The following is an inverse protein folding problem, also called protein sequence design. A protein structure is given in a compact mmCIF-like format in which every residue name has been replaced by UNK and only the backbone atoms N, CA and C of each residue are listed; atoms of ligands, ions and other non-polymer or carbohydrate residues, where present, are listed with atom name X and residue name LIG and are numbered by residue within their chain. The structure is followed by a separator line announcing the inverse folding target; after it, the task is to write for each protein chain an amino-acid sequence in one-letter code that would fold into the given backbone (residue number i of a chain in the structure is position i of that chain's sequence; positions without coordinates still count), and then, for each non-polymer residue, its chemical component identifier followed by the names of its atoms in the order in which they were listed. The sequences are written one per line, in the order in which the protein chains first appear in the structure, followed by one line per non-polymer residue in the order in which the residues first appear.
data_IF_846950626069
#
_entry.id   IF_846950626069
#
_cell.length_a   1.000
_cell.length_b   1.000
_cell.length_c   1.000
_cell.angle_alpha   90.00
_cell.angle_beta   90.00
_cell.angle_gamma   90.00
#
_symmetry.space_group_name_H-M   'P 1'
#
loop_
_entity.id
_entity.type
_entity.pdbx_description
1 polymer ?
#
# COMPACT_ATOMS: atom_id res chain seq x y z
N UNK A 1 -7.85 -20.59 -2.41
CA UNK A 1 -6.69 -20.80 -1.81
C UNK A 1 -6.36 -19.09 -1.89
N UNK A 2 -6.78 -18.88 -0.17
CA UNK A 2 -6.20 -17.39 0.16
C UNK A 2 -4.53 -17.69 0.79
N UNK A 3 -3.97 -16.26 0.50
CA UNK A 3 -2.66 -16.49 1.12
C UNK A 3 -1.82 -15.22 1.87
N UNK A 4 -1.39 -15.08 2.98
CA UNK A 4 -1.29 -13.77 3.69
C UNK A 4 0.53 -13.75 3.62
N UNK A 5 0.74 -12.58 3.42
CA UNK A 5 2.30 -12.54 2.90
C UNK A 5 2.57 -11.26 4.24
N UNK A 6 3.86 -11.61 4.45
CA UNK A 6 4.81 -10.66 5.03
C UNK A 6 6.13 -10.31 4.30
N UNK A 7 6.07 -8.88 4.70
CA UNK A 7 7.51 -7.96 4.36
C UNK A 7 7.95 -7.84 2.94
N UNK A 8 7.61 -6.92 2.43
CA UNK A 8 8.50 -6.19 0.93
C UNK A 8 9.20 -5.17 1.15
N UNK A 9 10.14 -4.55 1.31
CA UNK A 9 10.61 -3.54 0.81
C UNK A 9 10.65 -3.28 -0.41
N UNK A 10 10.61 -3.90 -0.77
CA UNK A 10 10.18 -4.02 -2.86
C UNK A 10 8.89 -3.68 -2.80
N UNK A 11 8.92 -2.84 -4.13
CA UNK A 11 7.90 -2.49 -5.00
C UNK A 11 6.91 -4.09 -5.22
N UNK A 12 5.58 -3.46 -4.72
CA UNK A 12 4.48 -4.79 -4.41
C UNK A 12 4.66 -5.37 -6.10
N UNK A 13 4.49 -4.85 -7.12
CA UNK A 13 5.11 -5.24 -8.29
C UNK A 13 6.17 -6.43 -8.89
N UNK A 14 6.91 -6.49 -8.05
CA UNK A 14 7.90 -7.13 -8.38
C UNK A 14 8.11 -8.06 -7.34
N UNK A 15 7.22 -7.77 -6.02
CA UNK A 15 6.59 -9.34 -5.07
C UNK A 15 5.38 -9.90 -6.05
N UNK A 16 4.98 -9.19 -6.70
CA UNK A 16 3.72 -10.52 -6.82
C UNK A 16 4.23 -10.88 -8.15
N UNK A 17 5.14 -10.36 -8.67
CA UNK A 17 5.84 -10.82 -10.47
C UNK A 17 6.49 -12.49 -10.15
N UNK A 18 7.21 -12.60 -8.56
CA UNK A 18 7.68 -13.40 -7.73
C UNK A 18 6.67 -14.51 -7.56
N UNK A 19 5.79 -14.15 -6.61
CA UNK A 19 4.78 -15.23 -6.15
C UNK A 19 3.91 -15.58 -7.36
N UNK A 20 3.87 -15.02 -8.77
CA UNK A 20 3.11 -15.87 -9.47
C UNK A 20 4.19 -16.13 -10.50
N UNK A 21 5.47 -16.09 -10.44
CA UNK A 21 6.30 -16.54 -10.89
C UNK A 21 6.17 -18.41 -10.28
N UNK A 22 6.72 -18.42 -9.18
CA UNK A 22 6.47 -19.33 -7.77
C UNK A 22 5.42 -19.93 -8.39
N UNK A 23 3.87 -19.45 -8.15
CA UNK A 23 2.77 -20.34 -8.49
C UNK A 23 2.91 -20.85 -9.56
N UNK A 24 3.60 -20.40 -10.62
CA UNK A 24 3.49 -21.42 -12.33
C UNK A 24 3.72 -22.86 -12.31
N UNK A 25 4.12 -23.55 -11.33
CA UNK A 25 4.22 -25.22 -11.08
C UNK A 25 2.16 -25.58 -10.35
N UNK A 26 1.75 -25.12 -10.37
CA UNK A 26 0.47 -25.00 -9.75
C UNK A 26 -0.54 -24.76 -10.68
N UNK A 27 -0.56 -24.39 -11.49
CA UNK A 27 -1.74 -23.71 -13.06
C UNK A 27 -1.90 -25.57 -13.68
N UNK A 28 -2.89 -25.89 -13.12
CA UNK A 28 -3.70 -26.66 -14.04
C UNK A 28 -3.15 -26.62 -15.88
N UNK A 29 -3.83 -27.87 -16.20
CA UNK A 29 -3.18 -28.40 -17.44
C UNK A 29 -3.56 -27.27 -18.64
N UNK A 30 -4.92 -27.14 -18.94
CA UNK A 30 -5.96 -26.70 -19.67
C UNK A 30 -5.18 -25.03 -19.60
N UNK A 31 -4.91 -24.13 -18.42
CA UNK A 31 -4.35 -22.89 -18.52
C UNK A 31 -2.60 -22.83 -19.12
N UNK A 32 -1.88 -23.78 -18.37
CA UNK A 32 -0.65 -24.01 -19.17
C UNK A 32 -0.40 -24.68 -20.50
N UNK A 33 -1.28 -25.32 -21.09
CA UNK A 33 -1.45 -25.31 -22.35
C UNK A 33 -2.01 -23.62 -22.82
N UNK A 34 -2.88 -23.22 -22.44
CA UNK A 34 -3.80 -21.92 -23.27
C UNK A 34 -2.59 -20.60 -23.32
N UNK A 35 -1.46 -20.86 -22.34
CA UNK A 35 -0.63 -19.81 -21.80
C UNK A 35 0.67 -20.35 -22.74
N UNK A 36 1.34 -21.49 -22.91
CA UNK A 36 1.86 -22.43 -23.95
C UNK A 36 1.43 -21.93 -25.41
N UNK A 37 0.06 -21.69 -25.68
CA UNK A 37 -0.58 -21.71 -26.91
C UNK A 37 0.06 -19.60 -27.06
N UNK A 38 -0.59 -19.15 -26.18
CA UNK A 38 0.11 -17.38 -26.61
C UNK A 38 1.17 -17.24 -25.84
N UNK A 39 2.20 -18.10 -25.98
CA UNK A 39 3.90 -17.82 -26.30
C UNK A 39 3.65 -17.14 -24.42
N UNK A 40 2.95 -17.25 -23.17
CA UNK A 40 3.27 -16.81 -22.20
C UNK A 40 4.00 -17.59 -21.48
N UNK A 41 4.88 -17.18 -20.21
CA UNK A 41 5.22 -17.69 -19.28
C UNK A 41 4.60 -18.67 -18.22
N UNK A 42 4.75 -19.52 -17.73
CA UNK A 42 3.60 -20.26 -16.96
C UNK A 42 4.04 -19.70 -15.59
N UNK A 43 2.72 -18.78 -15.48
CA UNK A 43 2.54 -17.95 -14.15
C UNK A 43 1.31 -18.15 -13.52
N UNK A 44 1.23 -18.07 -12.28
CA UNK A 44 -0.09 -18.41 -11.82
C UNK A 44 -0.76 -16.94 -11.38
N UNK A 45 -1.75 -16.41 -11.88
CA UNK A 45 -2.53 -14.83 -11.79
C UNK A 45 -2.75 -14.94 -10.50
N UNK A 46 -2.74 -13.67 -9.70
CA UNK A 46 -2.15 -13.32 -8.18
C UNK A 46 -3.54 -12.21 -8.15
N UNK A 47 -4.58 -12.55 -7.33
CA UNK A 47 -5.48 -11.10 -6.59
C UNK A 47 -4.59 -10.46 -5.13
N UNK A 48 -4.57 -9.98 -4.99
CA UNK A 48 -4.02 -8.84 -3.55
C UNK A 48 -5.68 -7.79 -3.22
N UNK A 49 -5.32 -7.81 -2.03
CA UNK A 49 -6.19 -6.99 -1.26
C UNK A 49 -6.30 -5.32 -1.12
N UNK A 50 -4.56 -5.10 -0.98
CA UNK A 50 -5.17 -3.28 -1.51
C UNK A 50 -3.55 -3.85 -2.32
N UNK A 51 -3.70 -3.17 -3.50
CA UNK A 51 -2.47 -2.42 -3.56
C UNK A 51 -1.85 -1.08 -2.99
N UNK A 52 -0.47 -1.30 -2.95
CA UNK A 52 0.71 -0.15 -2.28
C UNK A 52 1.32 0.26 -3.40
N UNK A 53 1.49 1.73 -3.12
CA UNK A 53 2.61 2.27 -4.09
C UNK A 53 4.42 1.75 -3.96
N UNK A 54 5.16 2.28 -4.83
CA UNK A 54 6.61 1.83 -4.75
C UNK A 54 7.32 2.51 -3.33
N UNK A 55 7.61 1.36 -2.46
CA UNK A 55 8.27 1.98 -1.28
C UNK A 55 7.82 1.91 -0.08
N UNK A 56 6.28 0.92 -0.34
CA UNK A 56 5.34 1.23 1.03
C UNK A 56 5.61 -0.44 1.13
N UNK A 57 5.66 -0.50 2.35
CA UNK A 57 5.62 -2.12 3.19
C UNK A 57 4.38 -2.73 3.43
N UNK A 58 4.54 -3.88 3.64
CA UNK A 58 3.52 -4.59 3.58
C UNK A 58 3.63 -5.52 4.55
N UNK A 59 2.74 -5.67 6.19
CA UNK A 59 2.67 -6.82 6.85
C UNK A 59 2.47 -7.78 7.06
N UNK A 60 0.89 -7.37 6.85
CA UNK A 60 -0.31 -8.80 6.46
C UNK A 60 -1.11 -8.68 5.02
N UNK A 61 0.13 -8.81 3.89
CA UNK A 61 -0.85 -8.65 2.67
C UNK A 61 -1.75 -10.28 2.46
N UNK A 62 -2.63 -10.20 1.94
CA UNK A 62 -3.53 -10.87 1.43
C UNK A 62 -3.94 -11.11 0.06
N UNK A 63 -3.55 -12.47 -0.79
CA UNK A 63 -2.96 -12.85 -1.71
C UNK A 63 -4.18 -14.00 -2.19
N UNK A 64 -4.86 -14.53 -3.08
CA UNK A 64 -5.49 -15.64 -3.43
C UNK A 64 -4.95 -15.93 -5.15
N UNK A 65 -4.80 -17.07 -5.36
CA UNK A 65 -4.79 -17.49 -6.81
C UNK A 65 -5.99 -18.40 -7.07
N UNK A 66 -5.67 -19.01 -8.18
CA UNK A 66 -6.88 -20.08 -9.08
C UNK A 66 -6.35 -20.85 -9.46
N UNK A 67 -6.49 -22.23 -8.71
CA UNK A 67 -6.68 -23.70 -9.52
C UNK A 67 -7.21 -24.31 -9.64
N UNK A 68 -7.88 -25.43 -10.87
CA UNK A 68 -8.34 -26.69 -11.00
C UNK A 68 -7.68 -27.99 -10.30
N UNK A 69 -6.60 -27.58 -9.69
CA UNK A 69 -5.73 -28.83 -9.64
C UNK A 69 -5.77 -29.21 -8.24
N UNK A 70 -6.82 -30.21 -7.86
CA UNK A 70 -7.31 -31.19 -6.76
C UNK A 70 -5.68 -31.61 -5.48
N UNK A 71 -4.63 -32.18 -6.58
CA UNK A 71 -3.36 -32.54 -5.59
C UNK A 71 -2.66 -31.47 -4.90
N UNK A 72 -3.12 -30.22 -5.15
CA UNK A 72 -2.41 -29.22 -4.20
C UNK A 72 -2.47 -29.63 -2.92
N UNK A 73 -1.54 -29.34 -2.24
CA UNK A 73 -1.67 -29.12 -0.43
C UNK A 73 -1.01 -28.20 -0.70
N UNK A 74 -1.95 -27.21 0.47
CA UNK A 74 -1.34 -25.22 1.38
C UNK A 74 0.14 -25.38 1.57
N UNK A 75 0.73 -26.69 2.08
CA UNK A 75 1.83 -26.52 2.22
C UNK A 75 3.37 -26.45 1.20
N UNK A 76 2.53 -27.03 -0.03
CA UNK A 76 3.39 -27.15 -1.32
C UNK A 76 3.55 -26.07 -1.74
N UNK A 77 2.40 -24.95 -2.47
CA UNK A 77 2.77 -23.45 -2.28
C UNK A 77 3.35 -22.66 -1.26
N UNK A 78 3.40 -22.63 -0.07
CA UNK A 78 4.08 -22.07 0.82
C UNK A 78 5.79 -22.62 0.78
N UNK A 79 5.97 -23.84 0.64
CA UNK A 79 7.28 -24.03 0.27
C UNK A 79 7.80 -23.22 -1.07
N UNK A 80 7.11 -23.36 -2.43
CA UNK A 80 7.75 -22.82 -3.12
C UNK A 80 7.93 -21.09 -3.47
N UNK A 81 6.63 -20.70 -2.75
CA UNK A 81 7.10 -19.30 -2.29
C UNK A 81 8.12 -19.15 -1.21
N UNK A 82 8.38 -19.32 -0.39
CA UNK A 82 9.43 -18.99 0.60
C UNK A 82 10.48 -19.59 -0.23
N UNK A 83 10.80 -20.76 -0.69
CA UNK A 83 11.87 -20.93 -1.68
C UNK A 83 12.12 -19.95 -2.64
N UNK A 84 11.36 -19.47 -3.21
CA UNK A 84 11.82 -19.02 -4.27
C UNK A 84 12.14 -16.79 -4.18
N UNK A 85 11.26 -16.75 -2.88
CA UNK A 85 11.13 -15.25 -2.49
C UNK A 85 11.85 -15.00 -0.99
N UNK A 86 13.01 -15.76 -0.54
CA UNK A 86 13.67 -15.93 0.75
C UNK A 86 14.33 -14.39 0.81
N UNK A 87 13.96 -14.03 2.21
CA UNK A 87 14.17 -12.74 2.82
C UNK A 87 13.60 -11.41 2.04
N UNK A 88 12.73 -11.84 1.75
CA UNK A 88 12.01 -10.59 0.76
C UNK A 88 10.26 -10.61 1.07
N UNK A 89 9.79 -11.78 1.36
CA UNK A 89 8.41 -12.02 1.44
C UNK A 89 8.17 -13.61 2.34
N UNK A 90 7.08 -13.48 3.25
CA UNK A 90 7.26 -14.59 4.04
C UNK A 90 5.99 -15.28 3.89
N UNK A 91 5.60 -16.84 3.52
CA UNK A 91 4.16 -16.92 3.42
C UNK A 91 3.64 -17.00 4.92
N UNK A 92 2.88 -16.51 5.56
CA UNK A 92 2.69 -16.58 7.17
C UNK A 92 1.10 -18.27 7.05
N UNK A 93 0.20 -18.10 6.58
CA UNK A 93 -0.72 -18.83 6.45
C UNK A 93 -1.49 -19.45 4.63
N UNK A 94 -1.80 -19.96 4.04
CA UNK A 94 -2.55 -20.55 3.55
C UNK A 94 -3.97 -21.58 3.98
N UNK A 95 -4.83 -21.07 3.20
CA UNK A 95 -6.20 -21.82 3.21
C UNK A 95 -6.75 -21.70 1.75
N UNK A 96 -7.83 -22.52 2.32
CA UNK A 96 -8.94 -23.49 0.94
C UNK A 96 -10.22 -22.48 0.69
N UNK A 97 -10.83 -21.10 0.29
CA UNK A 97 -11.56 -20.36 0.27
C UNK A 97 -12.69 -21.01 -0.86
N UNK A 98 -13.41 -20.20 0.02
CA UNK A 98 -14.55 -20.17 -1.25
C UNK A 98 -14.25 -19.63 -2.86
N UNK A 99 -14.88 -19.98 -3.86
CA UNK A 99 -14.60 -19.66 -4.89
C UNK A 99 -14.75 -18.17 -5.60
N UNK A 100 -16.06 -17.77 -4.54
CA UNK A 100 -16.83 -16.58 -4.19
C UNK A 100 -15.89 -15.66 -3.74
N UNK A 101 -14.58 -15.99 -2.96
CA UNK A 101 -13.71 -14.94 -2.03
C UNK A 101 -12.98 -14.38 -3.02
N UNK A 102 -12.90 -12.92 -3.12
CA UNK A 102 -12.16 -12.21 -3.56
C UNK A 102 -11.16 -11.09 -2.90
N UNK A 103 -10.06 -11.11 -2.51
CA UNK A 103 -8.95 -10.69 -1.20
C UNK A 103 -9.12 -9.08 -0.83
N UNK A 104 -9.34 -8.34 -2.31
CA UNK A 104 -10.08 -7.05 -2.40
C UNK A 104 -11.22 -6.39 -1.82
N UNK A 105 -12.22 -7.65 -2.85
CA UNK A 105 -13.61 -6.82 -2.54
C UNK A 105 -14.81 -7.78 -1.03
N UNK A 106 -14.11 -8.65 -0.95
CA UNK A 106 -14.35 -9.39 0.47
C UNK A 106 -13.63 -9.09 1.99
N UNK A 107 -12.81 -7.78 1.55
CA UNK A 107 -12.30 -6.96 2.73
C UNK A 107 -12.92 -6.09 3.51
N UNK A 108 -13.32 -6.62 4.51
CA UNK A 108 -14.25 -5.39 5.42
C UNK A 108 -13.17 -4.45 5.87
N UNK A 109 -11.98 -4.36 6.33
CA UNK A 109 -11.54 -2.80 6.58
C UNK A 109 -9.80 -3.38 6.14
N UNK A 110 -9.15 -2.43 6.58
CA UNK A 110 -7.70 -2.12 6.09
C UNK A 110 -6.80 -1.29 7.18
N UNK A 111 -5.65 -2.01 7.61
CA UNK A 111 -4.95 -0.81 8.98
C UNK A 111 -3.76 -0.55 8.02
N UNK A 112 -3.66 0.57 8.10
CA UNK A 112 -2.45 1.08 7.63
C UNK A 112 -1.63 1.70 9.26
N UNK A 113 0.30 1.51 8.85
CA UNK A 113 0.41 2.55 9.96
C UNK A 113 1.32 3.31 9.48
N UNK A 114 1.45 4.55 9.65
CA UNK A 114 2.76 5.24 8.99
C UNK A 114 3.61 6.27 10.09
N UNK A 115 5.09 5.94 10.26
CA UNK A 115 5.94 5.81 10.96
C UNK A 115 6.71 7.06 10.57
N UNK A 116 6.43 8.41 11.28
CA UNK A 116 7.43 9.41 10.83
C UNK A 116 8.50 9.44 12.19
N UNK A 117 9.61 10.10 11.52
CA UNK A 117 10.66 10.02 12.78
C UNK A 117 10.80 11.44 13.34
N UNK A 118 10.38 11.81 14.79
CA UNK A 118 10.18 13.21 15.13
C UNK A 118 11.99 13.07 15.88
N UNK A 119 12.88 12.40 15.38
CA UNK A 119 14.64 12.93 15.99
C UNK A 119 14.88 13.62 14.76
N UNK A 120 15.84 14.53 14.70
CA UNK A 120 16.61 14.74 13.85
C UNK A 120 17.60 13.48 13.49
N UNK A 121 17.41 12.66 13.03
CA UNK A 121 18.66 11.34 12.69
C UNK A 121 19.55 12.33 11.95
N UNK A 122 20.65 12.10 12.26
CA UNK A 122 21.82 12.25 11.13
C UNK A 122 21.64 11.73 10.18
N UNK A 123 22.08 11.82 9.01
CA UNK A 123 22.00 11.24 7.54
C UNK A 123 22.55 9.30 8.14
N UNK A 124 22.01 7.96 8.09
CA UNK A 124 22.76 7.50 8.22
C UNK A 124 24.14 7.02 7.66
N UNK A 125 25.49 7.25 7.75
CA UNK A 125 26.50 7.33 7.36
C UNK A 125 26.43 5.79 6.71
N UNK A 126 26.07 5.86 5.36
CA UNK A 126 26.23 4.76 4.46
C UNK A 126 27.41 4.15 4.52
N UNK A 127 27.39 3.08 5.39
CA UNK A 127 28.61 2.00 5.47
C UNK A 127 28.61 0.89 4.08
N UNK A 128 29.50 1.28 3.32
CA UNK A 128 29.54 1.07 1.99
C UNK A 128 29.13 -0.60 1.94
N UNK A 129 28.15 -0.87 1.99
CA UNK A 129 27.81 -2.70 1.33
C UNK A 129 27.58 -1.90 -0.01
N UNK A 130 28.12 -2.60 -0.88
CA UNK A 130 27.86 -3.02 -2.48
C UNK A 130 26.57 -2.81 -2.80
N UNK A 131 25.94 -2.43 -3.28
CA UNK A 131 24.28 -2.17 -4.15
C UNK A 131 25.61 -2.74 -5.67
N UNK A 132 24.94 -4.18 -5.89
CA UNK A 132 24.67 -4.48 -6.91
C UNK A 132 23.44 -4.12 -7.37
N UNK A 133 23.79 -3.57 -8.77
CA UNK A 133 23.01 -2.28 -9.49
C UNK A 133 21.89 -3.79 -9.85
N UNK A 134 20.65 -4.13 -9.62
CA UNK A 134 20.28 -4.68 -10.21
C UNK A 134 19.53 -4.04 -11.62
N UNK A 135 20.42 -3.45 -12.25
CA UNK A 135 19.46 -3.25 -14.13
C UNK A 135 17.78 -4.04 -14.30
N UNK A 136 17.49 -3.04 -13.80
CA UNK A 136 15.81 -3.18 -13.72
C UNK A 136 15.39 -3.50 -15.62
N UNK A 137 15.69 -4.51 -16.00
CA UNK A 137 14.73 -5.06 -17.41
C UNK A 137 13.90 -4.37 -18.48
N UNK A 138 13.93 -3.12 -18.69
CA UNK A 138 12.43 -1.91 -18.62
C UNK A 138 11.97 -2.80 -20.11
N UNK A 139 12.50 -3.73 -20.61
CA UNK A 139 11.85 -4.60 -21.81
C UNK A 139 10.98 -5.69 -21.30
N UNK A 140 11.49 -6.18 -20.21
CA UNK A 140 10.18 -7.07 -19.88
C UNK A 140 8.46 -6.66 -19.15
N UNK A 141 8.56 -5.59 -19.20
CA UNK A 141 7.16 -4.47 -18.50
C UNK A 141 6.93 -3.99 -20.19
N UNK A 142 7.81 -3.94 -21.34
CA UNK A 142 7.31 -3.30 -22.62
C UNK A 142 6.56 -4.55 -23.50
N UNK A 143 7.36 -5.47 -23.34
CA UNK A 143 6.70 -6.71 -24.03
C UNK A 143 5.91 -7.74 -23.12
N UNK A 144 4.74 -7.05 -22.02
CA UNK A 144 3.69 -7.47 -21.52
C UNK A 144 2.71 -6.96 -22.03
N UNK A 145 3.13 -5.76 -22.12
CA UNK A 145 2.26 -4.60 -22.56
C UNK A 145 1.49 -4.68 -23.81
N UNK A 146 2.31 -5.29 -25.08
CA UNK A 146 2.07 -5.55 -26.52
C UNK A 146 1.47 -7.02 -26.46
N UNK A 147 0.86 -7.57 -26.05
CA UNK A 147 0.30 -8.58 -26.06
C UNK A 147 -1.13 -9.00 -25.80
N UNK A 148 -1.67 -8.09 -24.99
CA UNK A 148 -3.15 -8.02 -24.61
C UNK A 148 -4.30 -7.90 -26.33
N UNK A 149 -4.55 -9.22 -27.10
CA UNK A 149 -5.53 -9.36 -28.05
C UNK A 149 -6.78 -9.25 -27.18
N UNK A 150 -7.78 -8.13 -27.49
CA UNK A 150 -9.13 -8.26 -27.02
C UNK A 150 -9.97 -9.39 -27.50
N UNK A 151 -10.47 -10.05 -26.16
CA UNK A 151 -11.39 -11.11 -26.16
C UNK A 151 -10.88 -11.84 -24.80
N UNK A 152 -11.52 -11.18 -23.54
CA UNK A 152 -11.55 -11.54 -22.30
C UNK A 152 -12.05 -10.37 -21.53
N UNK A 153 -12.57 -9.45 -22.05
CA UNK A 153 -13.01 -8.46 -21.14
C UNK A 153 -14.31 -8.36 -19.71
N UNK A 154 -13.47 -8.90 -18.64
CA UNK A 154 -14.38 -8.41 -17.84
C UNK A 154 -13.04 -7.72 -17.02
N UNK A 155 -13.68 -6.60 -17.45
CA UNK A 155 -12.79 -5.11 -16.04
C UNK A 155 -11.96 -5.47 -15.06
N UNK A 156 -10.74 -5.84 -16.15
CA UNK A 156 -9.23 -5.00 -15.45
C UNK A 156 -9.08 -4.30 -16.22
N UNK A 157 -9.56 -2.84 -15.57
CA UNK A 157 -9.02 -1.86 -15.88
C UNK A 157 -7.43 -1.63 -15.43
N UNK A 158 -6.60 -1.91 -16.35
CA UNK A 158 -4.95 -1.77 -16.12
C UNK A 158 -5.57 -0.19 -16.62
N UNK A 159 -4.79 0.97 -15.60
CA UNK A 159 -4.82 2.38 -15.86
C UNK A 159 -3.75 2.25 -16.01
N UNK A 160 -2.54 1.89 -17.08
CA UNK A 160 -1.46 2.71 -17.55
C UNK A 160 -1.83 4.10 -17.48
N UNK A 161 -1.26 4.96 -16.52
CA UNK A 161 -1.38 6.32 -16.66
C UNK A 161 -0.07 6.29 -16.04
N UNK A 162 0.72 6.78 -16.78
CA UNK A 162 2.09 7.63 -17.34
C UNK A 162 2.32 8.84 -16.16
N UNK A 163 3.70 7.70 -15.47
CA UNK A 163 4.76 8.58 -15.44
C UNK A 163 5.08 9.78 -16.13
N UNK A 164 4.04 10.91 -16.58
CA UNK A 164 4.67 11.90 -17.01
C UNK A 164 5.40 12.48 -15.42
N UNK A 165 6.55 12.35 -15.66
CA UNK A 165 7.88 12.73 -14.94
C UNK A 165 7.74 14.14 -15.54
N UNK A 166 7.01 15.37 -15.23
CA UNK A 166 7.13 16.38 -15.24
C UNK A 166 8.89 16.87 -14.66
N UNK A 167 9.23 17.11 -16.17
CA UNK A 167 10.69 17.62 -15.93
C UNK A 167 10.79 19.00 -14.98
N UNK A 168 10.94 18.75 -13.22
CA UNK A 168 11.09 19.92 -13.08
C UNK A 168 12.18 21.30 -13.69
N UNK A 169 11.78 22.15 -14.85
CA UNK A 169 12.17 23.30 -14.35
C UNK A 169 12.70 23.63 -13.36
N UNK A 170 14.06 23.84 -12.87
CA UNK A 170 14.81 24.60 -12.09
C UNK A 170 14.17 26.09 -12.18
N UNK A 171 13.38 26.37 -11.52
CA UNK A 171 13.34 27.85 -11.68
C UNK A 171 12.53 28.11 -9.71
N UNK A 172 13.21 28.29 -9.04
CA UNK A 172 12.90 29.20 -8.17
C UNK A 172 11.95 28.58 -6.73
N UNK A 173 12.03 27.00 -6.33
CA UNK A 173 11.43 26.32 -5.37
C UNK A 173 11.73 26.81 -4.29
N UNK A 174 11.60 28.07 -3.70
CA UNK A 174 11.05 27.77 -2.19
C UNK A 174 11.44 26.57 -1.46
N UNK A 175 12.23 26.23 -0.84
CA UNK A 175 12.53 24.48 0.05
C UNK A 175 11.35 25.08 0.99
N UNK A 176 10.32 24.51 0.94
CA UNK A 176 8.95 24.47 1.70
C UNK A 176 9.86 23.52 2.83
N UNK A 177 10.96 24.04 4.00
CA UNK A 177 11.04 23.44 5.17
C UNK A 177 10.20 22.78 5.61
N UNK A 178 10.89 21.69 5.97
CA UNK A 178 9.68 20.17 6.80
C UNK A 178 9.62 21.42 8.15
N UNK A 179 8.17 21.32 8.77
CA UNK A 179 7.78 22.12 10.06
C UNK A 179 8.79 21.42 10.93
N UNK A 180 9.56 21.96 11.43
CA UNK A 180 10.65 21.73 12.58
C UNK A 180 10.16 21.23 13.96
N UNK A 181 9.14 21.64 13.73
CA UNK A 181 8.00 21.44 15.42
C UNK A 181 6.85 21.63 15.20
N UNK A 182 6.20 21.07 15.84
CA UNK A 182 4.51 20.18 15.54
C UNK A 182 4.06 18.89 16.94
N UNK A 183 3.23 19.60 17.12
CA UNK A 183 2.54 18.35 18.44
C UNK A 183 1.57 17.01 17.66
N UNK A 184 2.60 15.83 18.29
CA UNK A 184 2.07 14.74 18.16
C UNK A 184 0.21 14.61 18.01
N UNK A 185 0.53 15.51 19.71
CA UNK A 185 -1.19 15.70 20.25
C UNK A 185 -1.79 16.21 19.05
N UNK A 186 -1.64 17.39 18.89
CA UNK A 186 -2.32 18.13 17.81
C UNK A 186 -2.69 17.25 16.40
N UNK A 187 -2.00 16.58 16.17
CA UNK A 187 -2.05 15.50 14.72
C UNK A 187 -3.04 14.50 15.17
N UNK A 188 -3.20 13.91 16.62
CA UNK A 188 -3.95 13.10 17.17
C UNK A 188 -5.93 13.56 17.05
N UNK A 189 -5.45 15.09 17.52
CA UNK A 189 -6.76 15.67 17.57
C UNK A 189 -7.40 16.03 16.03
N UNK A 190 -6.48 16.60 15.36
CA UNK A 190 -7.13 16.65 13.72
C UNK A 190 -7.58 15.13 13.70
N UNK A 191 -6.97 13.79 13.47
CA UNK A 191 -7.07 12.64 12.94
C UNK A 191 -8.43 11.96 13.39
N UNK A 192 -8.65 12.17 14.61
CA UNK A 192 -9.72 11.73 15.39
C UNK A 192 -11.30 12.30 14.84
N UNK A 193 -11.00 13.71 13.91
CA UNK A 193 -12.55 14.28 14.30
C UNK A 193 -13.45 13.53 12.76
N UNK A 194 -12.12 12.28 12.05
CA UNK A 194 -12.81 11.65 10.73
C UNK A 194 -13.12 10.18 11.73
N UNK A 195 -12.81 9.90 12.71
CA UNK A 195 -13.44 8.75 13.01
C UNK A 195 -14.88 8.26 12.92
N UNK A 196 -15.19 7.49 12.80
CA UNK A 196 -16.86 7.06 12.87
C UNK A 196 -17.59 7.43 11.56
N UNK A 197 -16.88 8.11 10.48
CA UNK A 197 -17.63 8.87 9.74
C UNK A 197 -17.46 8.61 8.48
N UNK A 198 -18.56 8.37 7.62
CA UNK A 198 -18.98 8.04 6.07
C UNK A 198 -18.27 9.47 5.45
N UNK A 199 -17.16 9.49 4.56
CA UNK A 199 -16.94 11.39 4.34
C UNK A 199 -16.26 11.49 3.10
N UNK A 200 -15.87 11.50 2.01
CA UNK A 200 -15.71 11.75 0.79
C UNK A 200 -14.37 12.36 0.56
N UNK A 201 -13.00 11.45 0.83
CA UNK A 201 -11.66 11.91 0.92
C UNK A 201 -11.06 12.06 -0.81
N UNK A 202 -12.01 12.73 -1.62
CA UNK A 202 -11.48 13.08 -3.07
C UNK A 202 -10.32 13.89 -2.80
N UNK A 203 -10.71 14.64 -2.11
CA UNK A 203 -9.80 16.14 -2.03
C UNK A 203 -8.22 15.53 -1.29
N UNK A 204 -8.19 13.98 -0.59
CA UNK A 204 -6.67 13.23 -0.04
C UNK A 204 -6.17 12.31 -1.09
N UNK A 205 -6.81 11.99 -2.13
CA UNK A 205 -6.56 10.94 -2.91
C UNK A 205 -5.93 11.75 -4.05
N UNK A 206 -4.95 11.26 -5.06
CA UNK A 206 -4.38 11.18 -6.32
C UNK A 206 -4.28 10.37 -6.83
N UNK A 207 -5.64 10.27 -7.68
CA UNK A 207 -6.00 9.71 -9.09
C UNK A 207 -6.90 10.43 -9.66
N UNK A 208 -6.74 10.91 -11.40
CA UNK A 208 -6.91 11.40 -12.05
C UNK A 208 -8.69 11.22 -12.51
N UNK A 209 -8.73 9.88 -12.50
CA UNK A 209 -10.13 9.90 -12.56
C UNK A 209 -10.98 10.09 -11.67
N UNK A 210 -10.68 10.08 -10.42
CA UNK A 210 -11.62 10.44 -9.27
C UNK A 210 -11.71 12.11 -9.19
N UNK A 211 -11.09 12.72 -10.07
CA UNK A 211 -10.46 13.86 -10.13
C UNK A 211 -11.91 14.34 -11.16
N UNK A 212 -12.12 13.97 -12.00
CA UNK A 212 -13.20 14.05 -12.93
C UNK A 212 -14.84 13.54 -13.23
N UNK A 213 -14.80 12.98 -11.20
CA UNK A 213 -16.12 12.96 -11.10
C UNK A 213 -16.00 11.51 -11.92
N UNK A 214 -15.48 10.68 -12.77
CA UNK A 214 -15.75 9.09 -13.55
C UNK A 214 -14.97 8.00 -12.74
N UNK A 215 -14.61 7.97 -11.39
CA UNK A 215 -14.32 7.23 -11.07
C UNK A 215 -15.51 6.63 -10.24
N UNK A 216 -14.85 5.17 -9.01
CA UNK A 216 -15.52 4.86 -7.80
C UNK A 216 -15.84 5.86 -6.92
N UNK A 217 -16.57 5.39 -6.35
CA UNK A 217 -17.27 6.20 -4.88
C UNK A 217 -15.83 6.90 -4.18
N UNK A 218 -16.07 7.91 -3.73
CA UNK A 218 -14.72 8.71 -3.12
C UNK A 218 -15.17 8.94 -1.50
N UNK A 219 -16.00 7.50 -1.15
CA UNK A 219 -16.49 8.15 0.53
C UNK A 219 -16.03 6.55 0.84
N UNK A 220 -15.58 7.04 2.21
CA UNK A 220 -14.74 5.70 2.94
C UNK A 220 -15.04 5.80 4.57
N UNK A 221 -15.81 5.08 5.31
CA UNK A 221 -15.80 4.89 6.35
C UNK A 221 -14.51 4.82 7.23
N UNK A 222 -14.36 5.48 8.16
CA UNK A 222 -12.94 5.74 8.66
C UNK A 222 -13.32 4.59 10.27
N UNK A 223 -13.17 3.43 10.24
CA UNK A 223 -13.34 3.53 11.79
C UNK A 223 -11.85 3.82 12.57
N UNK A 224 -11.11 3.66 12.68
CA UNK A 224 -10.03 4.44 13.72
C UNK A 224 -8.94 5.24 12.83
N UNK A 225 -8.95 6.45 13.50
CA UNK A 225 -7.73 7.33 13.03
C UNK A 225 -6.99 8.11 14.07
N UNK A 226 -5.62 7.27 14.44
CA UNK A 226 -5.34 8.18 16.06
C UNK A 226 -3.47 8.03 15.41
N UNK A 227 -3.00 8.90 16.07
CA UNK A 227 -1.71 9.32 16.37
C UNK A 227 -1.16 9.57 17.72
N UNK A 228 0.35 8.91 17.92
CA UNK A 228 0.70 8.49 19.38
C UNK A 228 2.32 8.75 18.94
N UNK A 229 2.96 9.06 20.11
CA UNK A 229 4.45 9.18 20.22
C UNK A 229 4.68 7.57 20.67
N UNK A 230 5.83 6.87 19.65
CA UNK A 230 6.54 5.85 20.38
C UNK A 230 7.88 5.50 20.27
N UNK A 231 8.33 4.65 20.87
CA UNK A 231 9.52 4.67 20.89
C UNK A 231 10.25 3.69 20.31
N UNK A 232 10.92 3.29 19.05
CA UNK A 232 11.07 1.97 18.61
C UNK A 232 12.73 1.97 18.71
N UNK A 233 12.56 0.48 18.94
CA UNK A 233 14.00 -0.28 19.53
C UNK A 233 14.72 -0.33 18.60
N UNK A 234 16.08 -0.19 18.52
CA UNK A 234 16.98 0.59 17.58
C UNK A 234 18.34 -0.47 18.18
N UNK A 235 18.90 -1.08 17.28
CA UNK A 235 20.27 -2.19 17.59
C UNK A 235 21.38 -0.80 17.86
N UNK A 236 21.27 0.36 17.31
CA UNK A 236 22.78 1.27 17.30
C UNK A 236 21.91 2.27 18.18
N UNK A 237 21.15 2.31 18.97
CA UNK A 237 20.56 3.63 19.88
C UNK A 237 20.15 2.47 21.59
N UNK A 238 20.48 2.70 22.47
CA UNK A 238 19.50 2.70 23.88
C UNK A 238 18.51 2.81 24.24
N UNK A 239 18.69 4.32 23.61
CA UNK A 239 17.12 4.60 24.15
C UNK A 239 16.30 4.47 22.98
N UNK A 240 16.24 3.68 22.10
CA UNK A 240 15.38 3.67 21.37
C UNK A 240 15.52 4.98 20.10
N UNK A 241 14.60 5.26 19.19
CA UNK A 241 13.98 6.18 17.99
C UNK A 241 12.53 6.95 18.46
N UNK A 242 12.68 8.07 18.84
CA UNK A 242 11.32 8.53 18.89
C UNK A 242 10.45 8.63 17.75
N UNK A 243 9.35 8.51 17.51
CA UNK A 243 8.79 8.34 16.19
C UNK A 243 6.88 8.48 16.12
N UNK A 244 6.60 9.99 15.43
CA UNK A 244 5.23 9.50 15.71
C UNK A 244 4.62 8.62 15.08
N UNK A 245 3.47 7.61 15.06
CA UNK A 245 2.82 6.33 14.40
C UNK A 245 1.65 7.11 14.40
N UNK A 246 1.11 6.92 13.32
CA UNK A 246 -0.27 7.25 13.12
C UNK A 246 -1.00 6.11 12.65
N UNK A 247 -1.82 5.62 13.01
CA UNK A 247 -3.13 4.11 12.50
C UNK A 247 -4.25 4.58 12.24
N UNK A 248 -4.82 4.01 11.28
CA UNK A 248 -5.96 4.52 10.37
C UNK A 248 -6.57 3.08 10.00
N UNK A 249 -7.77 3.14 10.20
CA UNK A 249 -8.65 1.78 9.99
C UNK A 249 -9.48 2.01 9.24
N UNK A 250 -10.16 1.94 7.96
CA UNK A 250 -10.96 2.48 6.90
C UNK A 250 -11.34 1.03 6.37
N UNK A 251 -12.77 1.24 5.88
CA UNK A 251 -13.42 0.08 4.95
C UNK A 251 -12.42 0.23 3.66
N UNK A 252 -12.24 1.21 3.24
CA UNK A 252 -11.66 1.12 1.92
C UNK A 252 -10.28 2.65 2.09
N UNK A 253 -9.48 2.20 0.83
CA UNK A 253 -8.26 3.49 1.00
C UNK A 253 -8.30 4.06 -0.52
N UNK A 254 -8.36 5.49 -1.33
CA UNK A 254 -8.19 5.61 -1.99
C UNK A 254 -7.09 5.87 -2.67
N UNK A 255 -5.85 6.29 -3.36
CA UNK A 255 -4.82 5.73 -4.06
C UNK A 255 -4.07 7.08 -3.35
N UNK A 256 -3.07 6.95 -2.86
CA UNK A 256 -2.07 7.89 -2.02
C UNK A 256 -3.09 8.87 -1.09
N UNK A 257 -3.99 8.31 -0.60
CA UNK A 257 -4.89 8.67 0.73
C UNK A 257 -4.69 9.24 2.01
N UNK A 258 -3.46 7.80 2.77
CA UNK A 258 -3.06 8.03 3.51
C UNK A 258 -1.82 8.64 3.86
N UNK A 259 -1.10 8.87 2.20
CA UNK A 259 0.73 9.28 3.12
C UNK A 259 0.13 11.13 2.87
N UNK A 260 -1.11 11.78 1.87
CA UNK A 260 -1.37 12.87 1.71
C UNK A 260 -2.64 13.05 3.16
N UNK A 261 -3.45 12.30 3.84
CA UNK A 261 -4.04 12.36 5.00
C UNK A 261 -2.68 12.44 6.02
N UNK A 262 -1.68 11.91 6.03
CA UNK A 262 -0.42 12.40 7.05
C UNK A 262 0.31 13.51 6.96
N UNK A 263 0.71 13.78 5.65
CA UNK A 263 1.22 15.16 5.47
C UNK A 263 0.41 16.12 5.83
N UNK A 264 -0.63 16.08 5.28
CA UNK A 264 -1.87 17.27 5.60
C UNK A 264 -1.95 17.65 6.98
N UNK A 265 -2.45 16.08 8.41
CA UNK A 265 -2.39 16.44 9.19
C UNK A 265 -1.42 17.52 9.86
N UNK A 266 0.31 16.62 9.53
CA UNK A 266 1.10 17.36 10.28
C UNK A 266 1.38 18.75 9.56
N UNK A 267 1.43 18.94 8.52
CA UNK A 267 1.18 20.55 7.99
C UNK A 267 -0.10 21.23 8.99
N UNK A 268 -1.24 20.85 8.93
CA UNK A 268 -1.86 21.77 9.74
C UNK A 268 -1.74 22.23 11.65
N UNK A 269 -1.19 20.59 12.45
CA UNK A 269 -0.57 20.69 13.54
C UNK A 269 0.34 21.43 13.39
N UNK A 270 0.98 21.94 12.52
CA UNK A 270 2.48 22.94 12.59
C UNK A 270 1.80 24.07 12.35
N UNK A 271 1.12 24.44 12.03
CA UNK A 271 -0.10 25.84 11.39
C UNK A 271 -0.79 26.31 12.51
N UNK A 272 -1.17 25.22 13.74
CA UNK A 272 -1.57 25.42 14.83
C UNK A 272 -3.22 25.93 14.17
N UNK A 273 -3.42 24.81 13.27
CA UNK A 273 -5.12 24.88 12.66
C UNK A 273 -5.96 24.42 13.85
N UNK A 274 -7.31 24.73 13.47
CA UNK A 274 -8.41 24.21 14.30
C UNK A 274 -8.82 22.87 14.30
N UNK A 275 -9.07 22.09 15.00
CA UNK A 275 -9.30 20.48 15.68
C UNK A 275 -10.51 20.12 14.37
N UNK A 276 -11.26 21.11 13.41
CA UNK A 276 -11.80 20.74 12.34
C UNK A 276 -11.17 20.81 10.65
N UNK A 277 -10.19 21.39 11.11
CA UNK A 277 -9.53 21.87 10.08
C UNK A 277 -9.59 20.51 9.08
N UNK A 278 -9.39 19.40 9.05
CA UNK A 278 -8.84 18.04 7.99
C UNK A 278 -10.86 18.29 7.81
N UNK A 279 -11.63 18.25 8.28
CA UNK A 279 -12.96 18.54 7.90
C UNK A 279 -13.52 19.53 7.05
N UNK A 280 -13.02 20.82 7.24
CA UNK A 280 -13.19 21.73 6.21
C UNK A 280 -12.13 21.31 4.89
N UNK A 281 -10.90 20.80 5.03
CA UNK A 281 -10.49 20.17 3.58
C UNK A 281 -11.27 19.01 2.69
N UNK A 282 -11.63 18.75 3.25
CA UNK A 282 -12.39 17.77 2.48
C UNK A 282 -13.42 18.20 1.81
N UNK A 283 -14.07 18.87 2.25
CA UNK A 283 -14.91 20.20 1.65
C UNK A 283 -14.48 20.93 0.33
N UNK A 284 -13.01 21.18 -0.04
CA UNK A 284 -12.27 21.97 -0.63
C UNK A 284 -12.60 21.56 -1.89
N UNK A 285 -12.46 22.74 -2.51
CA UNK A 285 -12.94 22.72 -4.31
C UNK A 285 -11.32 22.40 -5.16
N UNK A 286 -10.34 22.96 -4.63
CA UNK A 286 -8.57 22.87 -4.83
C UNK A 286 -7.74 21.43 -4.35
N UNK A 287 -7.46 20.66 -4.86
CA UNK A 287 -6.06 19.59 -4.33
C UNK A 287 -5.23 20.76 -3.51
N UNK A 288 -4.61 21.69 -4.56
CA UNK A 288 -4.06 22.13 -3.52
C UNK A 288 -4.04 22.51 -1.93
N UNK A 289 -5.12 22.62 -2.09
CA UNK A 289 -5.53 22.85 -0.52
C UNK A 289 -4.97 21.51 0.86
N UNK A 290 -5.12 20.48 0.05
CA UNK A 290 -4.31 19.15 0.92
C UNK A 290 -2.41 19.41 0.37
N UNK A 291 -1.54 18.69 1.44
CA UNK A 291 -0.34 18.84 1.22
C UNK A 291 0.08 17.18 0.18
N UNK A 292 1.17 17.64 -0.27
CA UNK A 292 1.64 16.60 -1.10
C UNK A 292 1.70 15.61 -0.57
N UNK A 293 1.94 13.90 -0.65
CA UNK A 293 2.08 12.92 -0.35
C UNK A 293 3.07 12.67 0.60
N UNK A 294 2.80 12.09 2.07
CA UNK A 294 4.22 11.98 2.47
C UNK A 294 5.09 11.12 2.15
N UNK A 295 6.29 10.64 2.25
CA UNK A 295 7.16 9.83 1.69
C UNK A 295 6.59 8.01 1.97
N UNK A 296 7.34 7.06 0.82
CA UNK A 296 6.11 5.95 0.68
C UNK A 296 6.70 4.93 2.07
N UNK A 297 8.10 5.31 2.36
CA UNK A 297 8.95 4.34 3.35
C UNK A 297 8.30 4.62 4.62
N UNK A 298 7.73 5.45 4.60
CA UNK A 298 6.92 5.49 6.46
C UNK A 298 5.88 4.62 6.19
N UNK A 299 5.62 4.15 4.99
CA UNK A 299 3.82 3.48 5.35
C UNK A 299 3.89 2.00 4.84
N UNK A 300 3.18 1.47 6.08
CA UNK A 300 3.08 -0.30 6.15
C UNK A 300 1.74 -0.59 5.92
N UNK A 301 0.95 -1.20 5.25
CA UNK A 301 -0.08 -2.23 5.07
C UNK A 301 0.33 -3.18 6.55
N UNK A 302 -0.81 -2.93 7.59
CA UNK A 302 -0.36 -3.48 8.84
C UNK A 302 -0.86 -4.92 8.72
N UNK A 303 -2.51 -4.89 8.26
CA UNK A 303 -3.51 -6.04 8.01
C UNK A 303 -5.02 -5.53 7.38
N UNK A 304 -5.33 -6.70 6.91
CA UNK A 304 -6.72 -6.45 6.35
C UNK A 304 -7.42 -7.24 7.06
N UNK A 305 -8.79 -7.32 6.89
CA UNK A 305 -9.91 -8.01 8.10
C UNK A 305 -11.25 -7.89 7.26
N UNK A 306 -11.52 -9.76 7.32
CA UNK A 306 -12.53 -10.05 6.40
C UNK A 306 -13.59 -10.54 7.77
N UNK A 307 -13.47 -10.27 8.99
CA UNK A 307 -14.46 -10.18 10.01
C UNK A 307 -14.78 -8.59 9.64
N UNK A 308 -16.04 -8.37 11.02
CA UNK A 308 -15.91 -6.73 11.38
C UNK A 308 -15.08 -6.28 12.53
N UNK A 309 -14.93 -5.02 11.98
CA UNK A 309 -13.66 -4.31 12.83
C UNK A 309 -14.27 -3.93 14.45
N UNK A 310 -13.72 -4.40 15.21
CA UNK A 310 -13.47 -5.00 16.27
C UNK A 310 -12.62 -3.58 17.18
N UNK A 311 -12.67 -2.60 17.74
CA UNK A 311 -12.07 -1.22 18.12
C UNK A 311 -11.24 -2.04 19.20
N UNK A 312 -10.88 -2.69 20.13
CA UNK A 312 -10.71 -3.26 20.72
C UNK A 312 -8.97 -3.59 20.23
N UNK A 313 -8.84 -4.06 19.44
CA UNK A 313 -7.69 -4.31 18.31
C UNK A 313 -7.16 -3.39 17.81
N UNK A 314 -7.62 -2.22 18.10
CA UNK A 314 -6.70 -0.86 17.90
C UNK A 314 -4.95 -1.03 18.46
N UNK A 315 -4.20 -0.52 17.79
CA UNK A 315 -3.09 -0.29 18.43
C UNK A 315 -2.92 0.66 19.34
N UNK A 316 -3.14 1.67 19.22
CA UNK A 316 -3.46 3.29 19.36
C UNK A 316 -4.83 3.49 19.80
N UNK A 317 -4.89 3.43 21.88
CA UNK A 317 -6.35 3.88 22.07
C UNK A 317 -6.55 5.36 22.35
#
# INVERSE_FOLDING_TARGET
MGLLLMDGRNSLTYILFRVEKSLGGFVDERKAQLLKKKCKPLEGRVLVAGRTDKGVSALNQVCSFYTWRKDIEPIDVEDAINKDASGKLRVVSISKVSRSFHPNFSAKWRRYLYIFPLDNAEPLRKSGENHENFIFDENLEKQRNGLLSEEDTEEVILSEDDELEIEETSNGLEVVEKPSDFSVIKVDQLLQQLQGKVLSYKMFARDTKAARNEGPPTECFMYHARAAEIRLSCSDCVEGRRVMCVELVANRFLRKMVRVLVATSIREAAAGAENDALLKLLEASCRRATAPPAPSEGLCLFDVGYADFDPQTSLIS
#
